data_IF_462217092195
#
_entry.id   IF_462217092195
#
_cell.length_a   1.000
_cell.length_b   1.000
_cell.length_c   1.000
_cell.angle_alpha   90.00
_cell.angle_beta   90.00
_cell.angle_gamma   90.00
#
_symmetry.space_group_name_H-M   'P 1'
#
loop_
_entity.id
_entity.type
_entity.pdbx_description
1 polymer ?
#
# COMPACT_ATOMS: atom_id res chain seq x y z
N UNK A 1 -39.38 -13.69 -11.93
CA UNK A 1 -38.19 -13.04 -10.95
C UNK A 1 -36.79 -13.73 -11.82
N UNK A 2 -35.51 -12.86 -12.29
CA UNK A 2 -34.87 -13.66 -12.69
C UNK A 2 -33.80 -14.30 -11.54
N UNK A 3 -33.16 -15.52 -12.15
CA UNK A 3 -32.75 -16.06 -11.30
C UNK A 3 -31.13 -15.89 -11.12
N UNK A 4 -30.81 -14.75 -12.22
CA UNK A 4 -29.56 -14.45 -12.00
C UNK A 4 -29.20 -13.62 -10.91
N UNK A 5 -27.98 -14.38 -10.41
CA UNK A 5 -27.48 -13.49 -8.67
C UNK A 5 -27.22 -12.18 -9.07
N UNK A 6 -26.73 -11.63 -10.07
CA UNK A 6 -25.65 -10.35 -10.70
C UNK A 6 -27.30 -9.55 -10.90
N UNK A 7 -28.33 -10.15 -11.41
CA UNK A 7 -29.62 -8.88 -11.64
C UNK A 7 -30.49 -8.65 -10.22
N UNK A 8 -29.42 -7.59 -9.89
CA UNK A 8 -30.42 -6.69 -8.62
C UNK A 8 -31.08 -5.33 -9.14
N UNK A 9 -31.80 -4.90 -8.61
CA UNK A 9 -32.60 -3.37 -8.72
C UNK A 9 -31.90 -2.58 -9.23
N UNK A 10 -30.38 -2.56 -8.78
CA UNK A 10 -29.62 -1.60 -8.93
C UNK A 10 -28.94 -1.40 -10.44
N UNK A 11 -28.63 -2.76 -11.00
CA UNK A 11 -28.04 -3.07 -12.14
C UNK A 11 -29.34 -2.89 -13.61
N UNK A 12 -30.33 -3.15 -12.75
CA UNK A 12 -31.58 -2.96 -13.67
C UNK A 12 -31.89 -1.83 -14.15
N UNK A 13 -32.11 -0.90 -13.54
CA UNK A 13 -31.92 0.45 -13.21
C UNK A 13 -31.18 1.20 -13.70
N UNK A 14 -29.87 1.09 -13.74
CA UNK A 14 -28.83 1.53 -13.64
C UNK A 14 -28.02 2.43 -13.06
N UNK A 15 -28.99 2.85 -11.56
CA UNK A 15 -28.59 3.63 -10.80
C UNK A 15 -27.25 2.95 -9.96
N UNK A 16 -27.27 1.53 -10.45
CA UNK A 16 -25.17 1.16 -10.09
C UNK A 16 -24.20 1.93 -10.94
N UNK A 17 -24.80 2.26 -11.91
CA UNK A 17 -23.56 2.89 -12.91
C UNK A 17 -23.64 4.47 -12.78
N UNK A 18 -24.28 4.60 -12.30
CA UNK A 18 -24.27 6.54 -11.89
C UNK A 18 -23.65 6.43 -10.31
N UNK A 19 -23.74 5.23 -9.15
CA UNK A 19 -22.86 5.37 -7.94
C UNK A 19 -21.72 4.84 -8.24
N UNK A 20 -21.09 3.77 -9.32
CA UNK A 20 -19.61 3.49 -9.52
C UNK A 20 -19.16 4.75 -10.26
N UNK A 21 -19.55 5.42 -10.85
CA UNK A 21 -19.10 7.11 -11.02
C UNK A 21 -19.49 7.90 -10.03
N UNK A 22 -20.17 7.95 -9.06
CA UNK A 22 -20.13 8.67 -8.01
C UNK A 22 -18.88 8.80 -6.94
N UNK A 23 -18.45 7.49 -6.52
CA UNK A 23 -18.12 7.03 -5.47
C UNK A 23 -16.21 6.73 -6.53
N UNK A 24 -16.44 6.47 -7.95
CA UNK A 24 -14.81 6.82 -8.84
C UNK A 24 -14.62 8.03 -8.50
N UNK A 25 -14.99 9.46 -8.75
CA UNK A 25 -15.18 10.53 -8.85
C UNK A 25 -14.77 11.81 -7.61
N UNK A 26 -15.55 11.31 -6.65
CA UNK A 26 -15.89 12.04 -5.32
C UNK A 26 -16.02 11.26 -3.93
N UNK A 27 -15.38 9.81 -4.20
CA UNK A 27 -15.68 9.15 -2.86
C UNK A 27 -14.15 9.17 -2.40
N UNK A 28 -14.54 9.50 -0.88
CA UNK A 28 -12.82 9.45 -0.18
C UNK A 28 -12.75 7.97 0.46
N UNK A 29 -11.25 8.08 0.10
CA UNK A 29 -11.11 6.63 0.39
C UNK A 29 -9.92 6.36 1.94
N UNK A 30 -10.79 5.23 2.51
CA UNK A 30 -10.18 5.27 3.88
C UNK A 30 -9.96 3.67 4.18
N UNK A 31 -8.77 3.84 4.60
CA UNK A 31 -7.86 2.66 5.30
C UNK A 31 -9.21 1.69 5.50
N UNK A 32 -9.13 0.45 5.01
CA UNK A 32 -10.28 -0.51 6.01
C UNK A 32 -9.88 -1.11 7.33
N UNK A 33 -8.21 -1.01 7.91
CA UNK A 33 -7.53 -1.38 9.42
C UNK A 33 -7.75 -0.47 10.14
N UNK A 34 -7.33 1.33 9.89
CA UNK A 34 -7.18 1.78 10.79
C UNK A 34 -9.06 2.94 10.44
N UNK A 35 -9.36 3.35 9.42
CA UNK A 35 -10.44 3.95 8.85
C UNK A 35 -9.61 5.16 8.81
N UNK A 36 -8.25 5.64 8.71
CA UNK A 36 -7.56 7.09 8.72
C UNK A 36 -7.79 7.21 6.86
N UNK A 37 -8.39 8.10 6.62
CA UNK A 37 -8.44 8.79 4.78
C UNK A 37 -7.12 8.79 4.13
N UNK A 38 -6.80 8.66 2.79
CA UNK A 38 -5.75 8.09 2.30
C UNK A 38 -6.18 9.00 1.18
N UNK A 39 -4.81 9.87 0.70
CA UNK A 39 -4.89 10.36 -0.07
C UNK A 39 -3.60 10.26 -1.35
N UNK A 40 -3.66 10.61 -2.03
CA UNK A 40 -2.40 10.85 -3.28
C UNK A 40 -2.23 11.70 -3.36
N UNK A 41 -0.46 12.27 -2.99
CA UNK A 41 -0.36 13.51 -3.45
C UNK A 41 0.43 13.66 -4.90
N UNK A 42 0.89 14.85 -5.44
CA UNK A 42 2.27 14.90 -6.05
C UNK A 42 3.35 15.23 -5.32
N UNK A 43 4.27 14.85 -6.05
CA UNK A 43 5.60 15.78 -5.40
C UNK A 43 5.85 16.58 -5.13
N UNK A 44 5.01 17.76 -5.77
CA UNK A 44 5.24 19.08 -5.84
C UNK A 44 4.25 19.58 -4.82
N UNK A 45 3.12 18.88 -4.04
CA UNK A 45 2.17 18.64 -3.33
C UNK A 45 2.96 18.67 -1.80
N UNK A 46 3.83 17.66 -1.95
CA UNK A 46 4.67 16.88 -0.94
C UNK A 46 6.00 18.09 -0.82
N UNK A 47 6.78 18.58 -1.52
CA UNK A 47 7.68 19.55 -1.42
C UNK A 47 7.01 20.88 -0.81
N UNK A 48 5.76 21.28 -1.27
CA UNK A 48 4.80 22.18 -0.29
C UNK A 48 4.52 21.92 1.08
N UNK A 49 4.34 21.28 1.40
CA UNK A 49 4.00 20.93 2.68
C UNK A 49 5.37 20.64 3.65
N UNK A 50 6.78 20.23 2.81
CA UNK A 50 7.77 20.13 3.41
C UNK A 50 8.35 21.34 3.72
N UNK A 51 7.93 22.78 2.85
CA UNK A 51 8.53 24.23 2.75
C UNK A 51 7.83 24.63 3.72
N UNK A 52 6.19 24.28 4.59
CA UNK A 52 5.68 25.06 5.51
C UNK A 52 6.19 24.74 6.68
N UNK A 53 7.41 23.72 7.18
CA UNK A 53 8.17 24.03 8.01
C UNK A 53 9.08 24.96 8.03
N UNK A 54 9.31 25.40 9.68
CA UNK A 54 10.23 26.58 10.29
C UNK A 54 11.24 26.56 9.48
N UNK A 55 11.91 27.52 9.05
CA UNK A 55 13.25 27.95 8.30
C UNK A 55 14.41 27.50 9.36
N UNK A 56 15.20 26.86 8.69
CA UNK A 56 16.54 26.21 9.58
C UNK A 56 16.00 24.71 10.05
N UNK A 57 14.76 24.02 9.93
CA UNK A 57 14.64 22.82 10.19
C UNK A 57 15.15 21.90 9.34
N UNK A 58 16.01 21.14 10.09
CA UNK A 58 17.11 19.90 9.55
C UNK A 58 15.83 18.46 9.45
N UNK A 59 15.86 17.76 8.32
CA UNK A 59 14.73 17.17 7.08
C UNK A 59 16.05 16.22 7.18
N UNK A 60 15.42 14.88 7.09
CA UNK A 60 16.03 13.57 6.58
C UNK A 60 15.03 12.82 6.01
N UNK A 61 15.26 12.62 4.83
CA UNK A 61 14.40 12.10 4.06
C UNK A 61 14.60 10.87 3.51
N UNK A 62 13.64 10.11 4.19
CA UNK A 62 13.81 8.67 3.98
C UNK A 62 13.13 8.02 3.21
N UNK A 63 13.39 6.64 2.30
CA UNK A 63 12.58 6.02 2.04
C UNK A 63 12.80 4.34 2.14
N UNK A 64 11.02 4.01 2.89
CA UNK A 64 10.99 3.04 3.92
C UNK A 64 11.26 2.03 2.23
N UNK A 65 11.68 0.80 2.61
CA UNK A 65 12.33 -0.39 1.79
C UNK A 65 11.59 -1.92 2.43
N UNK A 66 11.81 -1.77 3.51
CA UNK A 66 11.46 -2.84 4.13
C UNK A 66 10.63 -2.41 5.20
N UNK A 67 9.46 -2.62 5.50
CA UNK A 67 8.17 -2.47 6.77
C UNK A 67 7.62 -3.58 7.17
N UNK A 68 8.18 -3.59 8.39
CA UNK A 68 7.51 -5.06 9.20
C UNK A 68 7.23 -6.36 8.85
N UNK A 69 8.51 -6.49 7.83
CA UNK A 69 8.67 -8.10 7.86
C UNK A 69 9.89 -8.32 7.98
N UNK A 70 9.73 -10.40 8.22
CA UNK A 70 10.85 -11.01 9.02
C UNK A 70 11.45 -11.36 7.95
N UNK A 71 13.11 -11.30 8.47
CA UNK A 71 13.78 -11.72 7.73
C UNK A 71 15.13 -11.07 7.99
N UNK A 72 16.86 -11.35 7.36
CA UNK A 72 17.80 -10.54 7.81
C UNK A 72 18.30 -9.75 6.73
N UNK A 73 17.60 -9.40 5.87
CA UNK A 73 17.40 -8.41 4.46
C UNK A 73 18.25 -8.24 4.09
N UNK A 74 19.42 -9.11 3.88
CA UNK A 74 21.08 -8.99 3.68
C UNK A 74 20.99 -8.61 2.35
N UNK A 75 20.61 -9.49 1.24
CA UNK A 75 19.94 -8.92 -0.41
C UNK A 75 19.90 -7.26 -0.56
N UNK A 76 18.59 -6.71 0.26
CA UNK A 76 18.08 -5.32 0.22
C UNK A 76 19.01 -4.96 0.55
N UNK A 77 19.91 -4.47 1.91
CA UNK A 77 21.02 -3.92 1.77
C UNK A 77 21.92 -3.56 0.94
N UNK A 78 22.68 -4.94 0.31
CA UNK A 78 24.23 -5.11 -0.03
C UNK A 78 23.23 -4.39 -2.35
N UNK A 79 21.73 -4.65 -2.06
CA UNK A 79 20.92 -3.72 -3.61
C UNK A 79 21.20 -2.23 -3.28
N UNK A 80 21.10 -1.22 -1.97
CA UNK A 80 21.13 -0.30 -1.73
C UNK A 80 22.50 0.20 -2.01
N UNK A 81 22.87 -0.68 -1.47
CA UNK A 81 24.92 -0.11 -1.58
C UNK A 81 24.84 -0.34 -2.67
N UNK A 82 24.91 -1.15 -3.76
CA UNK A 82 25.19 -1.18 -5.09
C UNK A 82 24.40 -0.14 -5.60
N UNK A 83 23.50 0.60 -5.50
CA UNK A 83 22.55 2.03 -6.03
C UNK A 83 23.57 3.31 -5.15
N UNK A 84 24.51 3.00 -4.70
CA UNK A 84 25.65 4.05 -4.02
C UNK A 84 24.92 4.70 -2.98
N UNK A 85 24.00 4.06 -2.40
CA UNK A 85 23.47 5.24 -0.93
C UNK A 85 24.75 4.37 0.23
N UNK A 86 24.80 5.52 1.07
CA UNK A 86 25.50 5.87 2.08
C UNK A 86 25.18 5.43 3.45
N UNK A 87 23.73 5.66 3.28
CA UNK A 87 23.51 4.95 4.94
C UNK A 87 21.76 4.84 4.99
N UNK A 88 21.62 3.73 5.54
CA UNK A 88 20.25 3.03 6.28
C UNK A 88 20.09 3.30 7.54
N UNK A 89 18.78 3.59 7.76
CA UNK A 89 17.87 3.51 9.13
C UNK A 89 17.47 2.33 9.33
N UNK A 90 17.66 1.35 10.13
CA UNK A 90 17.28 -0.32 10.92
C UNK A 90 16.61 0.21 12.12
N UNK A 91 15.40 -0.43 12.17
CA UNK A 91 14.47 -0.21 12.92
C UNK A 91 14.27 0.79 14.29
N UNK A 92 14.45 2.53 13.13
CA UNK A 92 15.20 3.14 14.31
C UNK A 92 16.59 4.29 14.26
N UNK A 93 17.38 3.08 14.01
CA UNK A 93 18.64 3.41 14.14
C UNK A 93 19.70 3.54 12.89
N UNK A 94 20.38 4.74 12.68
CA UNK A 94 21.25 4.92 11.74
C UNK A 94 22.17 4.27 11.63
N UNK A 95 22.74 3.62 10.49
CA UNK A 95 23.83 2.60 9.95
C UNK A 95 24.24 3.21 8.60
N UNK A 96 25.55 2.93 8.51
CA UNK A 96 26.40 3.24 7.45
C UNK A 96 26.03 2.26 6.38
N UNK A 97 25.59 2.05 5.07
CA UNK A 97 25.66 0.30 4.44
C UNK A 97 26.91 -0.25 4.47
N UNK A 98 27.91 0.66 4.88
CA UNK A 98 29.06 -0.54 5.06
C UNK A 98 29.10 -1.33 6.01
N UNK A 99 28.38 -1.15 7.39
CA UNK A 99 28.33 -1.43 9.05
C UNK A 99 27.88 -2.98 8.72
N UNK A 100 28.34 -3.67 9.51
CA UNK A 100 28.18 -5.43 9.92
C UNK A 100 26.37 -5.15 10.08
N UNK A 101 25.40 -4.95 9.17
CA UNK A 101 24.36 -5.25 10.30
C UNK A 101 23.52 -6.59 10.26
N UNK A 102 23.75 -6.84 11.82
CA UNK A 102 23.07 -8.53 11.71
C UNK A 102 21.70 -8.43 12.54
N UNK A 103 20.14 -8.87 11.64
CA UNK A 103 19.43 -8.59 11.68
C UNK A 103 18.65 -10.16 11.97
N UNK A 104 17.58 -10.19 13.52
CA UNK A 104 17.10 -11.65 13.68
C UNK A 104 16.18 -12.22 12.51
N UNK A 105 16.51 -13.35 11.49
CA UNK A 105 15.10 -13.42 10.76
C UNK A 105 13.92 -13.70 11.40
N UNK A 106 13.93 -13.54 12.72
CA UNK A 106 12.08 -14.30 13.47
C UNK A 106 11.61 -12.85 13.66
N UNK A 107 12.63 -11.90 13.61
CA UNK A 107 11.85 -10.73 14.03
C UNK A 107 11.31 -9.80 12.84
N UNK A 108 10.52 -8.74 13.30
CA UNK A 108 10.14 -7.76 12.17
C UNK A 108 10.70 -6.28 12.30
N UNK A 109 11.26 -6.54 10.91
CA UNK A 109 12.76 -5.40 11.10
C UNK A 109 11.48 -4.11 9.72
N UNK A 110 11.94 -2.81 9.72
CA UNK A 110 11.56 -2.07 9.11
C UNK A 110 13.01 -1.71 8.88
N UNK A 111 12.85 -1.27 7.44
CA UNK A 111 14.59 -0.74 6.70
C UNK A 111 14.32 0.56 5.91
N UNK A 112 15.11 1.92 5.94
CA UNK A 112 14.78 3.12 5.51
C UNK A 112 16.42 3.53 4.75
N UNK A 113 16.17 3.83 3.63
CA UNK A 113 17.38 4.13 3.02
C UNK A 113 17.69 5.65 3.20
N UNK A 114 18.59 6.26 3.88
CA UNK A 114 18.98 7.59 4.20
C UNK A 114 18.95 8.25 2.43
N UNK A 115 17.75 8.89 2.11
CA UNK A 115 18.01 9.73 0.58
C UNK A 115 18.83 10.75 0.35
N UNK A 116 18.35 11.88 1.54
CA UNK A 116 19.09 13.34 1.67
C UNK A 116 19.21 13.70 3.31
N UNK A 117 19.62 14.71 3.79
CA UNK A 117 19.48 15.40 4.51
C UNK A 117 19.61 16.94 4.65
N UNK A 118 18.45 17.22 4.93
CA UNK A 118 18.07 19.03 4.13
C UNK A 118 17.81 20.08 4.98
N UNK A 119 18.27 20.53 4.81
CA UNK A 119 18.08 21.77 5.71
C UNK A 119 17.00 22.86 5.05
N UNK A 120 15.90 23.01 5.74
CA UNK A 120 14.69 23.90 5.09
C UNK A 120 15.04 25.67 5.43
N UNK A 121 15.11 26.13 3.76
CA UNK A 121 15.58 27.67 3.58
C UNK A 121 15.00 27.81 1.99
N UNK A 122 14.75 28.78 1.94
CA UNK A 122 14.67 29.40 0.63
C UNK A 122 15.21 28.83 -0.86
N UNK A 123 15.14 28.45 -1.95
CA UNK A 123 15.46 27.55 -3.54
C UNK A 123 16.22 26.65 -2.79
N UNK A 124 15.32 25.70 -2.00
CA UNK A 124 16.04 24.18 -2.03
C UNK A 124 14.82 23.63 -2.66
N UNK A 125 13.85 23.65 -3.34
CA UNK A 125 12.22 23.35 -3.64
C UNK A 125 12.74 22.51 -4.86
N UNK A 126 13.75 22.41 -5.39
CA UNK A 126 14.59 21.54 -6.47
C UNK A 126 15.21 20.31 -5.67
N UNK A 127 16.05 20.37 -4.99
CA UNK A 127 16.79 19.33 -4.24
C UNK A 127 15.55 18.59 -3.25
N UNK A 128 14.76 19.13 -2.83
CA UNK A 128 13.61 18.50 -2.29
C UNK A 128 13.28 17.30 -3.02
N UNK A 129 12.29 18.26 -4.25
CA UNK A 129 11.77 17.39 -5.08
C UNK A 129 12.93 16.16 -5.99
N UNK A 130 13.94 16.36 -6.06
CA UNK A 130 14.74 15.65 -6.82
C UNK A 130 15.05 14.21 -5.58
N UNK A 131 14.92 14.72 -4.28
CA UNK A 131 15.19 13.75 -3.00
C UNK A 131 14.00 13.17 -2.75
N UNK A 132 13.01 13.50 -2.90
CA UNK A 132 11.44 12.69 -2.78
C UNK A 132 11.53 12.08 -4.30
N UNK A 133 11.85 12.42 -5.43
CA UNK A 133 11.52 11.76 -6.16
C UNK A 133 11.89 10.69 -6.31
N UNK A 134 13.03 10.47 -5.77
CA UNK A 134 14.51 9.35 -5.50
C UNK A 134 13.56 8.52 -4.26
N UNK A 135 13.28 9.11 -3.37
CA UNK A 135 12.57 8.05 -2.29
C UNK A 135 11.46 7.37 -2.67
N UNK A 136 10.46 7.96 -3.76
CA UNK A 136 9.42 7.63 -4.06
C UNK A 136 9.22 6.27 -5.07
N UNK A 137 10.92 6.54 -5.71
CA UNK A 137 10.89 5.65 -6.53
C UNK A 137 11.44 4.20 -6.27
N UNK A 138 12.28 4.25 -4.80
CA UNK A 138 12.78 3.44 -4.21
C UNK A 138 11.41 2.65 -3.24
N UNK A 139 11.09 3.16 -2.83
CA UNK A 139 9.63 2.37 -1.62
C UNK A 139 8.14 2.42 -2.43
N UNK A 140 8.37 2.34 -4.20
CA UNK A 140 7.13 2.42 -4.47
C UNK A 140 6.04 3.02 -4.51
N UNK A 141 6.56 4.42 -4.12
CA UNK A 141 5.42 5.40 -4.14
C UNK A 141 5.33 6.67 -2.35
N UNK A 142 5.95 5.96 -1.59
CA UNK A 142 6.47 6.53 -0.27
C UNK A 142 7.61 7.20 -0.42
N UNK A 143 7.38 8.44 1.02
CA UNK A 143 8.43 9.07 1.36
C UNK A 143 8.22 9.18 2.87
N UNK A 144 9.40 9.33 3.62
CA UNK A 144 9.71 9.75 4.89
C UNK A 144 10.44 10.94 5.37
N UNK A 145 9.32 12.35 6.03
CA UNK A 145 9.94 13.72 6.10
C UNK A 145 10.10 13.58 7.91
N UNK A 146 11.81 12.95 7.95
CA UNK A 146 12.05 13.16 9.73
C UNK A 146 12.70 14.23 9.90
N UNK A 147 11.93 15.45 10.67
CA UNK A 147 12.70 15.96 11.55
C UNK A 147 13.68 15.57 12.28
N UNK A 148 15.00 16.28 12.39
CA UNK A 148 16.08 15.79 13.35
C UNK A 148 15.63 15.76 14.86
N UNK A 149 15.78 14.78 15.58
CA UNK A 149 14.82 15.14 16.83
C UNK A 149 13.74 15.72 17.36
N UNK A 150 12.68 15.38 16.36
CA UNK A 150 11.09 15.68 16.37
C UNK A 150 10.59 14.49 16.03
N UNK A 151 9.14 14.99 15.05
CA UNK A 151 8.62 13.82 14.41
C UNK A 151 8.56 13.19 13.04
N UNK A 152 7.79 12.35 12.66
CA UNK A 152 8.17 12.32 11.37
C UNK A 152 6.81 12.06 10.54
N UNK A 153 6.88 12.36 9.32
CA UNK A 153 5.64 12.64 8.49
C UNK A 153 5.67 11.84 7.13
N UNK A 154 4.87 11.05 7.10
CA UNK A 154 5.18 9.78 5.77
C UNK A 154 4.19 10.18 5.25
N UNK A 155 4.47 10.18 3.67
CA UNK A 155 3.64 11.02 2.12
C UNK A 155 3.70 9.60 1.80
N UNK A 156 2.58 9.48 0.53
CA UNK A 156 2.43 9.11 -0.62
C UNK A 156 2.07 9.72 -1.71
N UNK A 157 2.66 8.90 -2.63
CA UNK A 157 2.28 9.37 -3.87
C UNK A 157 1.48 8.39 -4.93
N UNK A 158 1.29 7.07 -4.11
CA UNK A 158 -0.09 6.63 -3.95
C UNK A 158 -1.28 6.34 -3.46
N UNK A 159 -2.08 6.39 -3.56
CA UNK A 159 -3.70 5.92 -2.89
C UNK A 159 -3.29 4.80 -2.24
N UNK A 160 -2.43 4.89 -0.95
CA UNK A 160 -1.52 3.92 0.35
C UNK A 160 -1.62 4.05 1.65
N UNK A 161 -2.27 3.57 2.66
CA UNK A 161 -2.39 3.70 3.63
C UNK A 161 -1.00 3.79 3.84
N UNK A 162 -0.28 5.13 4.59
CA UNK A 162 1.22 4.94 5.30
C UNK A 162 1.22 4.33 6.43
N UNK A 163 0.53 4.03 7.45
CA UNK A 163 0.65 3.15 8.61
C UNK A 163 0.32 1.40 7.63
N UNK A 164 -0.14 0.80 7.04
CA UNK A 164 -0.79 -0.89 7.01
C UNK A 164 -0.12 -0.68 5.56
N UNK A 165 0.19 -0.32 5.01
CA UNK A 165 0.75 0.04 3.25
C UNK A 165 -0.47 -0.42 2.22
N UNK A 166 -1.46 -0.83 2.94
CA UNK A 166 -2.94 -1.06 1.72
C UNK A 166 -3.11 -0.21 0.81
N UNK A 167 -2.72 -0.55 -0.51
CA UNK A 167 -2.61 0.56 -1.43
C UNK A 167 -4.07 0.30 -2.36
N UNK A 168 -4.51 1.42 -2.78
CA UNK A 168 -5.32 1.24 -3.75
C UNK A 168 -4.85 1.51 -5.29
N UNK A 169 -4.63 0.92 -5.99
CA UNK A 169 -3.91 1.15 -7.77
C UNK A 169 -4.58 2.34 -8.23
N UNK A 170 -5.93 2.52 -8.64
CA UNK A 170 -6.52 3.57 -9.01
C UNK A 170 -8.17 3.10 -8.69
N UNK A 171 -8.30 4.61 -8.43
CA UNK A 171 -9.50 4.96 -8.03
C UNK A 171 -10.34 4.76 -9.35
N UNK A 172 -10.96 4.02 -9.88
CA UNK A 172 -11.58 3.89 -11.20
C UNK A 172 -13.35 2.99 -10.97
N UNK A 173 -13.95 3.18 -12.01
CA UNK A 173 -15.59 3.01 -11.71
C UNK A 173 -15.84 1.29 -11.87
N UNK A 174 -14.69 0.45 -12.55
CA UNK A 174 -14.53 -0.68 -12.34
C UNK A 174 -14.02 -1.50 -11.39
N UNK A 175 -13.41 -0.93 -10.36
CA UNK A 175 -13.23 -1.42 -8.97
C UNK A 175 -14.42 -1.70 -7.92
N UNK A 176 -15.65 -0.37 -8.50
CA UNK A 176 -16.66 -0.53 -7.70
C UNK A 176 -17.57 -1.59 -8.19
N UNK A 177 -17.28 -2.57 -9.24
CA UNK A 177 -17.95 -3.40 -10.04
C UNK A 177 -18.06 -4.63 -9.61
N UNK A 178 -19.32 -5.12 -8.80
CA UNK A 178 -19.25 -6.69 -8.72
C UNK A 178 -18.81 -7.65 -9.54
N UNK A 179 -19.45 -7.38 -10.50
CA UNK A 179 -19.27 -7.74 -12.06
C UNK A 179 -18.30 -8.03 -13.14
N UNK A 180 -16.97 -7.20 -12.52
CA UNK A 180 -15.76 -6.74 -12.64
C UNK A 180 -14.65 -7.65 -11.82
N UNK A 181 -13.74 -8.03 -12.35
CA UNK A 181 -12.62 -9.05 -11.75
C UNK A 181 -11.71 -8.08 -10.79
N UNK A 182 -11.72 -6.74 -11.31
CA UNK A 182 -11.22 -5.77 -9.82
C UNK A 182 -12.18 -5.51 -8.91
N UNK A 183 -13.33 -5.72 -8.85
CA UNK A 183 -14.19 -5.39 -7.92
C UNK A 183 -15.02 -6.73 -7.02
N UNK A 184 -15.28 -7.63 -7.86
CA UNK A 184 -15.50 -8.61 -7.23
C UNK A 184 -15.11 -9.24 -6.26
N UNK A 185 -15.69 -9.66 -5.00
CA UNK A 185 -15.22 -10.44 -4.00
C UNK A 185 -14.37 -12.23 -4.53
N UNK A 186 -12.78 -11.80 -4.32
CA UNK A 186 -12.18 -13.02 -4.85
C UNK A 186 -12.95 -14.23 -3.72
N UNK A 187 -13.99 -14.54 -2.73
CA UNK A 187 -14.28 -15.63 -2.24
C UNK A 187 -15.64 -16.31 -3.33
N UNK A 188 -16.14 -15.23 -3.49
CA UNK A 188 -17.70 -15.42 -4.26
C UNK A 188 -17.82 -14.99 -5.64
N UNK A 189 -16.74 -14.06 -5.99
CA UNK A 189 -16.63 -14.01 -7.89
C UNK A 189 -17.76 -13.04 -7.89
N UNK A 190 -18.44 -11.98 -7.19
CA UNK A 190 -19.85 -11.03 -7.18
C UNK A 190 -20.97 -12.02 -7.06
N UNK A 191 -21.20 -13.14 -6.71
CA UNK A 191 -22.00 -14.16 -6.93
C UNK A 191 -22.89 -13.62 -5.60
N UNK A 192 -22.23 -13.15 -4.13
CA UNK A 192 -22.42 -13.11 -2.61
C UNK A 192 -23.15 -14.59 -2.36
N UNK A 193 -22.72 -15.40 -2.89
CA UNK A 193 -22.70 -16.86 -2.14
C UNK A 193 -21.94 -17.96 -2.87
N UNK A 194 -20.73 -18.47 -2.03
CA UNK A 194 -20.41 -19.51 -2.58
C UNK A 194 -21.05 -21.12 -2.49
N UNK A 195 -20.59 -21.34 -4.38
CA UNK A 195 -21.52 -23.04 -4.32
C UNK A 195 -20.35 -24.21 -3.92
N UNK A 196 -20.69 -24.91 -2.59
CA UNK A 196 -20.01 -25.68 -2.56
C UNK A 196 -20.31 -27.36 -2.59
N UNK A 197 -19.60 -28.24 -3.00
CA UNK A 197 -20.50 -29.75 -3.33
C UNK A 197 -20.24 -30.42 -2.10
N UNK A 198 -21.57 -30.61 -1.32
CA UNK A 198 -22.10 -31.05 -0.39
C UNK A 198 -21.54 -32.65 -0.81
N UNK A 199 -20.76 -33.62 0.11
CA UNK A 199 -20.22 -34.85 -0.17
C UNK A 199 -21.20 -35.68 0.34
N UNK A 200 -22.04 -35.27 1.04
CA UNK A 200 -23.52 -36.47 1.65
C UNK A 200 -24.66 -36.10 0.70
N UNK A 201 -24.67 -35.31 -0.34
CA UNK A 201 -25.54 -35.34 -0.99
C UNK A 201 -25.20 -35.72 -2.15
N UNK A 202 -23.54 -35.91 -2.35
CA UNK A 202 -23.24 -36.49 -3.74
C UNK A 202 -22.73 -38.20 -3.68
N UNK A 203 -22.60 -38.85 -2.26
CA UNK A 203 -22.66 -39.54 -1.96
C UNK A 203 -23.72 -39.94 -0.91
N UNK A 204 -25.07 -40.36 -0.85
CA UNK A 204 -25.78 -40.37 0.41
C UNK A 204 -26.01 -41.56 1.38
N UNK A 205 -25.36 -42.50 0.15
CA UNK A 205 -25.09 -43.50 1.11
C UNK A 205 -23.49 -44.29 1.36
N UNK A 206 -23.00 -43.96 2.08
CA UNK A 206 -21.29 -44.12 2.19
C UNK A 206 -20.90 -45.73 2.47
N UNK A 207 -22.09 -46.30 2.40
CA UNK A 207 -21.82 -47.83 2.83
C UNK A 207 -21.77 -49.01 1.59
N UNK A 208 -22.87 -48.24 0.78
CA UNK A 208 -22.30 -48.59 -0.97
C UNK A 208 -20.76 -48.02 -1.27
N UNK A 209 -20.51 -49.00 -2.55
CA UNK A 209 -19.38 -48.82 -3.11
C UNK A 209 -20.13 -48.01 -4.77
N UNK A 210 -19.13 -47.90 -5.25
CA UNK A 210 -19.28 -46.67 -6.54
C UNK A 210 -20.00 -47.51 -7.50
N UNK A 211 -19.97 -48.89 -7.69
CA UNK A 211 -20.61 -50.03 -8.76
C UNK A 211 -22.04 -50.63 -7.83
N UNK A 212 -22.16 -50.03 -6.48
CA UNK A 212 -23.51 -50.21 -6.11
C UNK A 212 -24.09 -49.61 -5.92
N UNK A 213 -24.32 -48.29 -6.86
CA UNK A 213 -24.65 -46.88 -6.80
C UNK A 213 -24.69 -45.70 -5.44
N UNK A 214 -23.36 -46.15 -5.02
CA UNK A 214 -23.27 -45.02 -3.63
C UNK A 214 -23.52 -43.45 -4.71
#
# INVERSE_FOLDING_TARGET
TSKNPRSTVGTVTEIYDYLRLLFARVGEVHCPTCGKKISQMTIQEIVDKMMEFPERTKLQILSPVVRGQKGTHKKVIENIKKEGFVRVRVDGENYEVTDEIDLNKNQKHNIEVVVDRIVIKDGIENRLADSIETAVKLSDGLVIAQIIDGEEIMYSTKFACPEHGIGIEELSPRMFSFNSPFGACDTCNGLGESKEVDPDLVIPNKELSIKQGA
#
